data_IF_538237200760
#
_entry.id   IF_538237200760
#
_cell.length_a   1.000
_cell.length_b   1.000
_cell.length_c   1.000
_cell.angle_alpha   90.00
_cell.angle_beta   90.00
_cell.angle_gamma   90.00
#
_symmetry.space_group_name_H-M   'P 1'
#
loop_
_entity.id
_entity.type
_entity.pdbx_description
1 polymer ?
#
# COMPACT_ATOMS: atom_id res chain seq x y z
N UNK A 1 -27.06 10.91 -5.54
CA UNK A 1 -26.57 9.26 -4.92
C UNK A 1 -26.56 10.08 -3.19
N UNK A 2 -27.31 9.21 -2.37
CA UNK A 2 -27.40 9.56 -1.03
C UNK A 2 -25.80 8.62 -0.54
N UNK A 3 -24.36 8.89 0.03
CA UNK A 3 -23.38 8.80 0.49
C UNK A 3 -23.82 7.64 2.15
N UNK A 4 -23.86 6.59 1.77
CA UNK A 4 -23.77 6.11 3.21
C UNK A 4 -22.78 5.93 4.25
N UNK A 5 -22.32 6.93 4.73
CA UNK A 5 -21.72 7.02 5.48
C UNK A 5 -21.24 5.91 6.51
N UNK A 6 -20.27 5.12 6.86
CA UNK A 6 -20.21 4.12 7.68
C UNK A 6 -19.62 4.42 8.40
N UNK A 7 -19.66 4.38 9.73
CA UNK A 7 -18.93 5.32 11.29
C UNK A 7 -18.71 4.25 11.50
N UNK A 8 -18.63 3.07 11.67
CA UNK A 8 -17.72 1.75 12.29
C UNK A 8 -17.58 0.70 11.45
N UNK A 9 -16.58 0.95 10.28
CA UNK A 9 -16.06 -0.44 9.59
C UNK A 9 -14.74 -1.17 10.85
N UNK A 10 -15.67 -2.53 10.86
CA UNK A 10 -14.55 -3.77 11.55
C UNK A 10 -13.56 -3.70 10.57
N UNK A 11 -12.51 -4.05 10.98
CA UNK A 11 -10.66 -4.36 10.77
C UNK A 11 -11.13 -5.82 10.24
N UNK A 12 -10.45 -6.40 8.87
CA UNK A 12 -10.96 -6.97 8.47
C UNK A 12 -10.12 -8.25 8.81
N UNK A 13 -10.67 -9.46 8.96
CA UNK A 13 -9.92 -10.91 10.23
C UNK A 13 -8.82 -11.04 9.55
N UNK A 14 -8.19 -11.06 8.34
CA UNK A 14 -7.34 -11.79 8.06
C UNK A 14 -6.13 -10.93 8.12
N UNK A 15 -6.15 -9.17 8.57
CA UNK A 15 -5.08 -8.56 8.53
C UNK A 15 -4.28 -8.98 9.90
N UNK A 16 -3.02 -8.15 9.58
CA UNK A 16 -2.00 -8.30 10.80
C UNK A 16 -2.35 -7.61 12.13
N UNK A 17 -2.41 -8.24 12.76
CA UNK A 17 -2.47 -6.81 14.07
C UNK A 17 -1.77 -5.37 14.06
N UNK A 18 -0.64 -4.91 13.45
CA UNK A 18 -0.12 -3.95 13.60
C UNK A 18 -1.12 -3.16 12.25
N UNK A 19 -1.45 -3.71 11.38
CA UNK A 19 -2.48 -3.48 10.33
C UNK A 19 -3.99 -3.23 10.63
N UNK A 20 -4.42 -4.00 11.24
CA UNK A 20 -5.76 -4.13 11.96
C UNK A 20 -5.41 -2.65 12.87
N UNK A 21 -4.83 -2.25 13.65
CA UNK A 21 -4.15 -1.28 14.54
C UNK A 21 -4.69 0.12 13.71
N UNK A 22 -3.82 0.01 12.70
CA UNK A 22 -4.00 1.16 11.67
C UNK A 22 -5.39 1.60 11.07
N UNK A 23 -5.83 0.32 10.46
CA UNK A 23 -7.08 0.77 9.91
C UNK A 23 -8.56 1.13 11.22
N UNK A 24 -7.97 0.72 12.18
CA UNK A 24 -9.06 1.05 13.14
C UNK A 24 -8.61 2.34 13.20
N UNK A 25 -7.34 2.87 13.57
CA UNK A 25 -6.83 4.43 14.24
C UNK A 25 -7.63 5.57 12.84
N UNK A 26 -7.72 4.70 11.48
CA UNK A 26 -8.38 5.71 9.91
C UNK A 26 -9.63 5.92 10.14
N UNK A 27 -10.38 4.60 10.70
CA UNK A 27 -11.54 4.44 10.36
C UNK A 27 -12.04 5.41 12.04
N UNK A 28 -11.32 5.48 12.94
CA UNK A 28 -12.10 6.31 14.30
C UNK A 28 -11.49 7.91 13.76
N UNK A 29 -10.22 8.06 13.07
CA UNK A 29 -10.19 9.71 12.76
C UNK A 29 -10.64 10.51 11.81
N UNK A 30 -10.99 9.40 10.74
CA UNK A 30 -12.23 10.10 9.76
C UNK A 30 -13.15 9.60 9.17
N UNK A 31 -14.20 10.57 8.75
CA UNK A 31 -15.60 9.84 8.31
C UNK A 31 -15.43 9.00 6.91
N UNK A 32 -15.46 7.91 6.50
CA UNK A 32 -15.46 7.36 5.88
C UNK A 32 -16.80 6.88 4.75
N UNK A 33 -17.21 7.11 3.88
CA UNK A 33 -17.96 6.55 3.07
C UNK A 33 -17.96 5.07 2.35
N UNK A 34 -18.92 4.00 2.18
CA UNK A 34 -19.06 2.38 1.64
C UNK A 34 -17.57 2.55 1.02
N UNK A 35 -17.52 3.41 -0.38
CA UNK A 35 -16.22 3.07 -1.02
C UNK A 35 -14.45 3.31 -0.59
N UNK A 36 -14.47 4.24 0.14
CA UNK A 36 -13.52 4.65 1.24
C UNK A 36 -12.87 3.25 2.17
N UNK A 37 -14.07 2.80 2.59
CA UNK A 37 -13.47 1.59 3.44
C UNK A 37 -12.56 0.79 2.18
N UNK A 38 -13.72 0.47 1.35
CA UNK A 38 -13.04 -0.73 0.34
C UNK A 38 -11.60 -0.30 -0.11
N UNK A 39 -11.43 1.20 -0.26
CA UNK A 39 -10.36 1.38 -0.47
C UNK A 39 -8.79 1.01 0.60
N UNK A 40 -9.33 1.62 1.83
CA UNK A 40 -8.82 1.71 2.96
C UNK A 40 -8.31 -0.13 2.78
N UNK A 41 -9.65 -0.70 2.63
CA UNK A 41 -9.05 -2.77 3.23
C UNK A 41 -7.98 -2.86 2.14
N UNK A 42 -8.34 -2.79 0.96
CA UNK A 42 -7.07 -2.82 0.17
C UNK A 42 -5.77 -2.61 -0.02
N UNK A 43 -6.06 -1.18 0.51
CA UNK A 43 -4.83 -0.59 1.17
C UNK A 43 -3.91 -1.44 2.73
N UNK A 44 -4.39 -2.03 3.44
CA UNK A 44 -4.45 -2.40 4.31
C UNK A 44 -3.73 -3.98 3.69
N UNK A 45 -4.10 -4.93 2.98
CA UNK A 45 -4.00 -5.87 2.88
C UNK A 45 -2.57 -5.86 1.92
N UNK A 46 -2.32 -4.27 0.74
CA UNK A 46 -1.16 -4.34 -0.15
C UNK A 46 -0.07 -4.02 1.28
N UNK A 47 0.06 -3.58 2.09
CA UNK A 47 1.05 -3.20 3.34
C UNK A 47 1.31 -4.73 3.66
N UNK A 48 0.29 -5.02 4.27
CA UNK A 48 0.31 -6.93 4.91
C UNK A 48 1.14 -7.54 4.07
N UNK A 49 1.31 -7.95 2.68
CA UNK A 49 1.87 -8.25 1.25
C UNK A 49 3.21 -7.70 1.27
N UNK A 50 3.07 -6.68 1.57
CA UNK A 50 4.86 -5.72 1.25
C UNK A 50 5.53 -6.17 2.70
N UNK A 51 4.83 -6.30 4.12
CA UNK A 51 5.77 -6.48 5.35
C UNK A 51 5.94 -7.67 4.98
N UNK A 52 5.04 -8.78 4.30
CA UNK A 52 5.65 -10.41 4.11
C UNK A 52 6.59 -10.30 3.48
N UNK A 53 6.33 -9.68 2.30
CA UNK A 53 7.62 -10.16 1.51
C UNK A 53 9.38 -9.15 1.92
N UNK A 54 9.24 -8.54 2.55
CA UNK A 54 9.83 -7.58 3.08
C UNK A 54 11.03 -8.92 4.14
N UNK A 55 10.13 -9.23 5.28
CA UNK A 55 10.65 -10.18 6.10
C UNK A 55 11.27 -11.22 5.31
N UNK A 56 10.94 -11.76 4.40
CA UNK A 56 11.51 -12.73 3.52
C UNK A 56 13.16 -12.33 2.92
N UNK A 57 12.74 -11.15 2.36
CA UNK A 57 14.08 -10.49 1.93
C UNK A 57 15.15 -10.20 2.84
N UNK A 58 14.87 -9.65 4.17
CA UNK A 58 15.51 -9.71 5.33
C UNK A 58 15.96 -10.84 5.79
N UNK A 59 15.65 -11.94 5.60
CA UNK A 59 16.30 -13.18 5.71
C UNK A 59 17.10 -14.09 4.80
N UNK A 60 16.46 -13.78 3.48
CA UNK A 60 17.41 -14.83 2.77
C UNK A 60 17.72 -13.57 1.37
N UNK A 61 17.98 -12.68 1.96
CA UNK A 61 18.68 -11.31 0.95
C UNK A 61 17.62 -11.51 0.04
N UNK A 62 18.29 -10.20 -1.29
CA UNK A 62 17.46 -10.28 -2.18
C UNK A 62 17.69 -10.86 -3.90
N UNK A 63 18.93 -11.89 -3.96
CA UNK A 63 18.86 -12.86 -4.83
C UNK A 63 18.75 -14.41 -4.85
N UNK A 64 19.03 -15.68 -5.21
CA UNK A 64 19.24 -16.50 -4.75
C UNK A 64 20.20 -17.19 -6.31
N UNK A 65 21.12 -18.44 -5.85
CA UNK A 65 21.55 -19.03 -7.04
C UNK A 65 20.64 -20.16 -7.44
N UNK A 66 20.19 -19.86 -8.79
CA UNK A 66 19.35 -20.85 -9.67
C UNK A 66 20.10 -22.39 -9.52
N UNK A 67 19.63 -23.47 -10.26
CA UNK A 67 20.22 -24.53 -10.26
C UNK A 67 21.45 -24.75 -10.91
N UNK A 68 21.97 -23.50 -11.89
CA UNK A 68 23.24 -23.19 -12.71
C UNK A 68 24.62 -22.36 -11.78
N UNK A 69 24.20 -21.90 -10.18
CA UNK A 69 25.12 -21.69 -9.91
C UNK A 69 24.52 -19.75 -10.08
N UNK A 70 24.12 -19.27 -10.87
CA UNK A 70 23.82 -18.03 -11.37
C UNK A 70 22.91 -17.17 -10.37
N UNK A 71 23.25 -16.00 -9.83
CA UNK A 71 22.54 -15.10 -9.15
C UNK A 71 21.33 -14.75 -10.26
N UNK A 72 20.22 -14.68 -9.54
CA UNK A 72 18.62 -14.36 -9.81
C UNK A 72 18.00 -13.77 -8.98
N UNK A 73 17.34 -12.31 -9.50
CA UNK A 73 16.34 -12.20 -8.35
C UNK A 73 14.85 -12.79 -7.36
N UNK A 74 14.85 -12.72 -6.18
CA UNK A 74 13.70 -13.53 -5.59
C UNK A 74 12.44 -12.59 -6.46
N UNK A 75 11.37 -13.68 -6.47
CA UNK A 75 10.30 -13.02 -6.82
C UNK A 75 9.33 -11.94 -5.78
N UNK A 76 10.17 -11.88 -4.57
CA UNK A 76 9.69 -11.32 -3.64
C UNK A 76 10.32 -9.94 -3.53
N UNK A 77 11.33 -9.60 -4.20
CA UNK A 77 11.19 -7.97 -4.42
C UNK A 77 10.60 -7.88 -5.26
N UNK A 78 10.03 -8.40 -6.34
CA UNK A 78 8.99 -8.00 -7.48
C UNK A 78 7.44 -7.48 -6.88
N UNK A 79 7.55 -8.94 -5.70
CA UNK A 79 5.99 -8.56 -5.27
C UNK A 79 6.14 -7.44 -4.19
N UNK A 80 6.83 -6.98 -3.54
CA UNK A 80 7.37 -6.15 -2.40
C UNK A 80 6.72 -4.39 -2.87
N UNK A 81 7.61 -4.50 -4.80
CA UNK A 81 7.48 -2.93 -4.95
C UNK A 81 6.63 -3.07 -5.91
N UNK A 82 5.36 -4.24 -6.26
CA UNK A 82 4.28 -4.09 -6.79
C UNK A 82 3.22 -3.61 -5.60
N UNK A 83 3.86 -4.06 -4.26
CA UNK A 83 2.39 -3.96 -2.94
C UNK A 83 2.91 -2.81 -2.26
N UNK A 84 3.90 -2.00 -2.48
CA UNK A 84 3.97 -0.83 -2.13
C UNK A 84 3.40 0.62 -3.10
N UNK A 85 3.95 0.29 -4.15
CA UNK A 85 3.09 0.67 -5.55
C UNK A 85 1.40 1.32 -5.30
N UNK A 86 0.95 0.00 -5.00
CA UNK A 86 -0.58 -0.45 -5.15
C UNK A 86 -1.06 -0.11 -3.71
N UNK A 87 -0.16 -0.07 -2.37
CA UNK A 87 -0.50 1.16 -1.28
C UNK A 87 -0.31 2.23 -1.49
N UNK A 88 0.77 2.88 -2.10
CA UNK A 88 0.83 4.48 -2.20
C UNK A 88 -0.20 4.65 -3.12
N UNK A 89 -0.58 4.10 -4.33
CA UNK A 89 -1.58 4.74 -4.92
C UNK A 89 -3.55 4.35 -4.43
N UNK A 90 -3.55 3.81 -3.54
CA UNK A 90 -4.84 3.34 -2.83
C UNK A 90 -4.97 4.24 -1.56
N UNK A 91 -3.34 4.92 -0.87
CA UNK A 91 -3.55 5.63 0.04
C UNK A 91 -4.09 7.15 -0.60
N UNK A 92 -3.18 7.55 -2.42
CA UNK A 92 -3.39 8.55 -2.76
C UNK A 92 -5.29 8.67 -2.87
N UNK A 93 -5.63 7.41 -3.31
CA UNK A 93 -6.80 7.59 -3.82
C UNK A 93 -8.05 7.87 -2.57
N UNK A 94 -7.46 7.46 -1.34
CA UNK A 94 -8.31 7.83 -0.47
C UNK A 94 -8.43 8.99 0.05
N UNK A 95 -7.05 9.82 -0.15
CA UNK A 95 -7.52 11.67 -0.36
C UNK A 95 -7.72 11.97 1.01
N UNK A 96 -7.34 11.28 2.52
CA UNK A 96 -8.02 11.61 3.63
C UNK A 96 -7.54 13.22 3.94
N UNK A 97 -6.29 14.19 3.40
CA UNK A 97 -6.15 15.12 3.68
C UNK A 97 -6.09 15.77 2.67
N UNK A 98 -7.40 16.90 2.96
CA UNK A 98 -7.58 17.55 1.66
C UNK A 98 -6.87 19.29 1.66
N UNK A 99 -5.62 19.96 2.13
CA UNK A 99 -5.79 21.05 1.01
C UNK A 99 -4.58 21.04 -0.07
N UNK A 100 -5.20 20.52 -0.78
CA UNK A 100 -4.48 20.26 -2.48
C UNK A 100 -3.67 21.31 -2.93
N UNK A 101 -2.56 21.32 -3.24
CA UNK A 101 -1.97 21.77 -4.45
C UNK A 101 -2.49 21.32 -5.42
N UNK A 102 -3.03 21.85 -6.06
CA UNK A 102 -2.79 21.71 -7.63
C UNK A 102 -1.48 21.73 -8.18
N UNK A 103 -0.88 20.97 -8.78
CA UNK A 103 -0.34 20.90 -9.95
C UNK A 103 0.52 19.23 -10.42
N UNK A 104 0.42 19.15 -11.96
CA UNK A 104 0.19 17.57 -12.64
C UNK A 104 1.86 17.95 -12.93
N UNK A 105 2.60 17.33 -11.93
CA UNK A 105 4.21 18.10 -12.29
C UNK A 105 4.73 17.55 -14.05
N UNK A 106 4.77 18.45 -14.54
CA UNK A 106 5.21 18.01 -16.22
C UNK A 106 6.90 17.39 -15.77
N UNK A 107 7.01 16.54 -17.05
CA UNK A 107 8.19 16.35 -17.27
C UNK A 107 9.53 17.05 -17.22
N UNK A 108 10.36 16.77 -16.43
CA UNK A 108 11.57 17.31 -16.30
C UNK A 108 12.15 17.31 -17.89
N UNK A 109 11.85 17.82 -18.56
CA UNK A 109 12.64 17.73 -20.03
C UNK A 109 14.11 18.11 -19.67
N UNK A 110 14.94 17.29 -20.77
CA UNK A 110 16.22 17.71 -20.86
C UNK A 110 16.91 18.45 -20.48
N UNK A 111 17.02 19.58 -20.50
CA UNK A 111 17.72 20.76 -19.79
C UNK A 111 18.37 21.17 -19.28
N UNK A 112 19.50 20.09 -19.34
CA UNK A 112 21.33 20.27 -18.22
C UNK A 112 22.23 20.33 -19.20
N UNK A 113 22.85 21.28 -19.80
CA UNK A 113 23.72 21.69 -20.18
C UNK A 113 24.86 21.61 -19.61
#
# INVERSE_FOLDING_TARGET
MKSDTIQAAKPPTHLRPATKKWFKSVTENYELDGHHVRLLTLAAEAWDQAQTAREVLDRDGQTFNDRFGQPKERPEVSINNSARIAFARLIRELALDVDAPADSRPPRTREYR
#
